data_IF_649455167882
#
_entry.id   IF_649455167882
#
_cell.length_a   1.000
_cell.length_b   1.000
_cell.length_c   1.000
_cell.angle_alpha   90.00
_cell.angle_beta   90.00
_cell.angle_gamma   90.00
#
_symmetry.space_group_name_H-M   'P 1'
#
loop_
_entity.id
_entity.type
_entity.pdbx_description
1 polymer ?
#
# COMPACT_ATOMS: atom_id res chain seq x y z
N UNK A 1 -4.38 -8.02 -27.16
CA UNK A 1 -4.39 -7.91 -26.12
C UNK A 1 -3.36 -6.49 -25.57
N UNK A 2 -3.49 -5.70 -24.57
CA UNK A 2 -2.85 -4.10 -24.49
C UNK A 2 -2.17 -4.48 -23.76
N UNK A 3 -0.74 -4.23 -23.56
CA UNK A 3 0.28 -4.37 -22.82
C UNK A 3 0.14 -4.02 -21.32
N UNK A 4 0.62 -5.25 -20.09
CA UNK A 4 0.03 -4.80 -19.19
C UNK A 4 1.13 -4.53 -18.11
N UNK A 5 0.70 -2.97 -18.38
CA UNK A 5 1.34 -2.06 -17.62
C UNK A 5 1.65 -2.46 -16.29
N UNK A 6 0.21 -2.21 -15.78
CA UNK A 6 0.59 -2.68 -14.05
C UNK A 6 1.00 -3.45 -13.62
N UNK A 7 0.35 -4.56 -13.89
CA UNK A 7 0.85 -6.18 -13.60
C UNK A 7 2.47 -6.16 -13.66
N UNK A 8 2.85 -5.59 -14.65
CA UNK A 8 4.54 -5.62 -14.58
C UNK A 8 5.05 -4.84 -13.60
N UNK A 9 4.74 -3.12 -13.50
CA UNK A 9 5.18 -2.68 -12.29
C UNK A 9 4.97 -3.32 -10.92
N UNK A 10 3.70 -3.81 -10.55
CA UNK A 10 3.46 -5.11 -9.26
C UNK A 10 4.02 -5.96 -9.15
N UNK A 11 4.12 -6.79 -10.21
CA UNK A 11 4.78 -8.22 -10.17
C UNK A 11 6.09 -8.56 -10.60
N UNK A 12 6.68 -7.59 -11.46
CA UNK A 12 8.22 -7.25 -11.66
C UNK A 12 9.31 -7.41 -10.26
N UNK A 13 9.03 -6.63 -9.50
CA UNK A 13 9.50 -7.24 -8.05
C UNK A 13 9.64 -8.05 -7.16
N UNK A 14 7.94 -8.34 -7.45
CA UNK A 14 7.89 -10.12 -6.85
C UNK A 14 8.88 -11.12 -7.71
N UNK A 15 8.64 -11.35 -9.28
CA UNK A 15 9.84 -12.12 -9.82
C UNK A 15 11.05 -11.98 -9.28
N UNK A 16 11.75 -10.39 -9.49
CA UNK A 16 13.02 -10.27 -8.69
C UNK A 16 13.62 -10.93 -7.59
N UNK A 17 12.40 -11.12 -6.96
CA UNK A 17 12.63 -11.50 -5.17
C UNK A 17 13.26 -13.29 -5.33
N UNK A 18 11.75 -13.69 -5.98
CA UNK A 18 11.84 -14.94 -6.32
C UNK A 18 13.37 -15.28 -7.32
N UNK A 19 13.19 -14.87 -8.17
CA UNK A 19 14.59 -15.16 -8.92
C UNK A 19 16.03 -15.31 -7.98
N UNK A 20 16.12 -13.61 -6.98
CA UNK A 20 17.22 -13.35 -6.36
C UNK A 20 17.04 -14.45 -4.67
N UNK A 21 16.01 -15.38 -4.46
CA UNK A 21 16.67 -16.21 -3.47
C UNK A 21 16.81 -17.57 -4.09
N UNK A 22 16.30 -17.45 -5.18
CA UNK A 22 16.95 -18.49 -5.74
C UNK A 22 18.69 -18.79 -6.67
N UNK A 23 18.78 -17.47 -6.24
CA UNK A 23 20.52 -18.01 -6.71
C UNK A 23 21.66 -18.09 -5.22
N UNK A 24 22.71 -18.79 -5.96
CA UNK A 24 23.41 -19.26 -4.87
C UNK A 24 24.08 -18.04 -4.08
N UNK A 25 24.32 -18.29 -3.19
CA UNK A 25 24.59 -17.51 -1.85
C UNK A 25 25.64 -15.96 -2.62
N UNK A 26 26.76 -16.96 -3.15
CA UNK A 26 27.63 -16.08 -3.29
C UNK A 26 27.97 -15.33 -4.71
N UNK A 27 26.36 -15.19 -5.15
CA UNK A 27 25.88 -14.28 -6.35
C UNK A 27 25.55 -12.37 -5.43
N UNK A 28 26.41 -12.21 -4.97
CA UNK A 28 25.67 -10.81 -4.25
C UNK A 28 25.31 -9.70 -5.40
N UNK A 29 26.31 -9.59 -5.87
CA UNK A 29 26.27 -8.54 -6.87
C UNK A 29 25.37 -9.34 -8.11
N UNK A 30 25.06 -10.23 -8.69
CA UNK A 30 23.80 -9.86 -9.44
C UNK A 30 22.37 -9.74 -8.58
N UNK A 31 22.46 -10.31 -7.44
CA UNK A 31 21.40 -9.62 -6.44
C UNK A 31 21.23 -8.36 -6.81
N UNK A 32 21.85 -7.22 -6.60
CA UNK A 32 22.08 -6.25 -6.77
C UNK A 32 21.91 -5.49 -8.18
N UNK A 33 22.12 -5.92 -9.26
CA UNK A 33 22.06 -6.20 -10.54
C UNK A 33 20.42 -6.16 -10.52
N UNK A 34 19.50 -7.19 -10.66
CA UNK A 34 17.73 -7.90 -10.95
C UNK A 34 16.92 -6.80 -10.55
N UNK A 35 17.76 -6.82 -8.92
CA UNK A 35 16.76 -5.42 -8.16
C UNK A 35 16.93 -4.22 -8.56
N UNK A 36 17.89 -3.81 -9.26
CA UNK A 36 18.43 -2.30 -9.94
C UNK A 36 17.57 -2.05 -11.65
N UNK A 37 17.67 -3.78 -11.83
CA UNK A 37 16.59 -3.58 -13.20
C UNK A 37 15.21 -3.78 -12.88
N UNK A 38 15.04 -4.02 -11.87
CA UNK A 38 13.33 -4.38 -11.73
C UNK A 38 12.59 -2.78 -11.17
N UNK A 39 13.56 -2.32 -10.63
CA UNK A 39 13.21 -0.66 -10.35
C UNK A 39 13.19 -0.17 -11.46
N UNK A 40 14.12 0.38 -12.43
CA UNK A 40 14.48 0.66 -13.14
C UNK A 40 13.34 0.93 -14.71
N UNK A 41 13.02 -0.66 -14.41
CA UNK A 41 11.54 -0.83 -15.57
C UNK A 41 10.55 -0.47 -14.90
N UNK A 42 10.53 -0.92 -13.37
CA UNK A 42 9.26 0.02 -12.69
C UNK A 42 8.94 1.72 -13.21
N UNK A 43 10.29 2.39 -13.04
CA UNK A 43 10.28 3.75 -13.46
C UNK A 43 9.99 4.23 -14.36
N UNK A 44 10.54 3.75 -15.48
CA UNK A 44 10.01 3.67 -17.13
C UNK A 44 8.91 4.09 -17.09
N UNK A 45 8.22 2.98 -16.67
CA UNK A 45 6.60 2.41 -17.04
C UNK A 45 5.98 3.01 -15.97
N UNK A 46 5.95 3.39 -14.74
CA UNK A 46 5.36 4.82 -13.82
C UNK A 46 5.61 5.78 -14.81
N UNK A 47 6.64 6.39 -15.04
CA UNK A 47 6.47 7.85 -15.50
C UNK A 47 5.78 8.17 -16.90
N UNK A 48 5.87 6.85 -17.34
CA UNK A 48 4.62 6.80 -18.75
C UNK A 48 3.79 6.99 -18.30
N UNK A 49 2.74 6.00 -17.67
CA UNK A 49 1.74 6.32 -16.89
C UNK A 49 1.37 8.04 -16.19
N UNK A 50 2.46 8.20 -15.75
CA UNK A 50 2.22 9.32 -15.22
C UNK A 50 1.73 10.24 -15.83
N UNK A 51 2.45 10.48 -17.12
CA UNK A 51 2.67 11.30 -18.06
C UNK A 51 1.23 11.02 -19.16
N UNK A 52 0.95 9.59 -19.23
CA UNK A 52 -0.07 9.50 -20.26
C UNK A 52 -1.34 9.83 -19.23
N UNK A 53 -2.11 9.59 -18.02
CA UNK A 53 -2.62 10.17 -17.32
C UNK A 53 -2.69 11.82 -17.30
N UNK A 54 -1.61 12.29 -17.33
CA UNK A 54 -1.91 13.83 -17.00
C UNK A 54 -2.22 14.35 -18.37
N UNK A 55 -1.87 14.08 -19.62
CA UNK A 55 -2.57 14.37 -20.84
C UNK A 55 -3.84 13.72 -21.30
N UNK A 56 -4.27 12.80 -20.50
CA UNK A 56 -5.71 12.19 -20.79
C UNK A 56 -6.57 13.29 -19.56
N UNK A 57 -6.47 13.87 -18.82
CA UNK A 57 -7.09 14.13 -17.49
C UNK A 57 -8.80 13.96 -17.63
N UNK A 58 -9.49 12.69 -16.65
CA UNK A 58 -10.78 12.81 -16.94
C UNK A 58 -11.37 13.77 -16.79
N UNK A 59 -12.82 14.52 -17.20
CA UNK A 59 -13.59 15.34 -16.28
C UNK A 59 -13.75 15.33 -14.83
N UNK A 60 -13.44 16.54 -14.31
CA UNK A 60 -13.49 16.37 -12.83
C UNK A 60 -14.80 15.88 -11.88
N UNK A 61 -16.43 15.72 -13.09
CA UNK A 61 -17.23 15.12 -12.35
C UNK A 61 -17.17 13.87 -12.52
N UNK A 62 -16.15 13.26 -13.27
CA UNK A 62 -16.30 12.07 -13.38
C UNK A 62 -16.71 10.94 -12.69
N UNK A 63 -17.44 10.15 -12.61
CA UNK A 63 -17.00 8.98 -11.51
C UNK A 63 -15.75 8.34 -11.19
N UNK A 64 -15.61 7.97 -10.13
CA UNK A 64 -14.01 7.46 -9.94
C UNK A 64 -14.30 6.34 -10.97
N UNK A 65 -14.85 5.13 -10.74
CA UNK A 65 -14.98 3.99 -11.71
C UNK A 65 -14.17 4.47 -13.32
N UNK A 66 -14.76 5.47 -13.60
CA UNK A 66 -14.55 6.03 -15.00
C UNK A 66 -13.27 7.07 -14.94
N UNK A 67 -12.78 7.29 -14.23
CA UNK A 67 -11.43 8.11 -14.19
C UNK A 67 -10.21 7.09 -14.20
N UNK A 68 -10.50 5.93 -14.02
CA UNK A 68 -9.66 4.56 -13.57
C UNK A 68 -8.78 4.57 -15.52
N UNK A 69 -7.54 4.47 -15.00
CA UNK A 69 -6.94 3.73 -16.42
C UNK A 69 -5.93 2.65 -16.69
N UNK A 70 -5.52 2.66 -17.94
CA UNK A 70 -4.76 1.15 -18.20
C UNK A 70 -5.08 -0.04 -17.15
N UNK A 71 -6.45 0.03 -17.12
CA UNK A 71 -7.30 -1.20 -15.90
C UNK A 71 -6.68 -2.29 -16.69
N UNK A 72 -6.50 -3.31 -15.96
CA UNK A 72 -6.47 -4.95 -16.54
C UNK A 72 -7.08 -5.55 -15.13
N UNK A 73 -8.12 -6.89 -15.73
CA UNK A 73 -8.94 -7.59 -15.08
C UNK A 73 -9.11 -8.81 -15.75
N UNK A 74 -9.23 -9.62 -14.76
CA UNK A 74 -9.28 -11.36 -14.65
C UNK A 74 -10.04 -11.50 -13.56
N UNK A 75 -10.83 -12.28 -13.59
CA UNK A 75 -11.52 -13.33 -12.72
C UNK A 75 -10.40 -14.30 -11.96
N UNK A 76 -10.22 -14.30 -10.08
CA UNK A 76 -9.13 -14.88 -9.52
C UNK A 76 -10.09 -16.13 -9.08
N UNK A 77 -10.66 -15.54 -7.97
CA UNK A 77 -11.67 -16.58 -7.22
C UNK A 77 -12.99 -16.36 -7.32
N UNK A 78 -14.17 -16.62 -8.36
CA UNK A 78 -15.30 -16.23 -9.22
C UNK A 78 -16.20 -16.73 -7.77
N UNK A 79 -15.89 -18.15 -7.18
CA UNK A 79 -16.51 -18.19 -5.90
C UNK A 79 -17.08 -17.20 -4.79
N UNK A 80 -16.42 -16.47 -4.70
CA UNK A 80 -16.48 -15.60 -3.53
C UNK A 80 -16.07 -14.32 -4.17
N UNK A 81 -16.23 -13.84 -5.29
CA UNK A 81 -15.99 -12.51 -6.01
C UNK A 81 -15.06 -11.79 -6.01
N UNK A 82 -13.78 -12.19 -5.77
CA UNK A 82 -12.10 -11.80 -5.26
C UNK A 82 -11.58 -11.83 -6.93
N UNK A 83 -11.30 -10.45 -7.72
CA UNK A 83 -10.74 -10.69 -8.93
C UNK A 83 -9.30 -9.65 -8.76
N UNK A 84 -8.57 -10.40 -9.84
CA UNK A 84 -7.28 -9.30 -9.98
C UNK A 84 -7.70 -7.94 -10.95
N UNK A 85 -8.04 -7.63 -10.37
CA UNK A 85 -8.53 -6.02 -11.24
C UNK A 85 -7.63 -4.95 -10.49
N UNK A 86 -6.62 -4.43 -11.61
CA UNK A 86 -5.58 -3.20 -11.21
C UNK A 86 -6.34 -2.44 -12.35
N UNK A 87 -5.71 -1.05 -11.61
CA UNK A 87 -6.27 0.09 -12.79
C UNK A 87 -5.46 1.44 -11.88
N UNK A 88 -5.51 2.60 -12.21
CA UNK A 88 -4.86 3.62 -11.84
C UNK A 88 -5.53 5.35 -12.25
N UNK A 89 -5.73 5.89 -10.91
CA UNK A 89 -6.25 7.72 -11.40
C UNK A 89 -5.38 8.20 -10.93
N UNK A 90 -5.20 9.63 -10.86
CA UNK A 90 -4.24 10.47 -10.32
C UNK A 90 -3.42 10.24 -9.00
N UNK A 91 -4.33 9.89 -8.13
CA UNK A 91 -3.87 9.83 -7.21
C UNK A 91 -2.78 8.70 -6.97
N UNK A 92 -3.22 7.26 -7.63
CA UNK A 92 -2.57 6.69 -7.66
C UNK A 92 -1.20 6.55 -8.55
N UNK A 93 -1.51 7.12 -9.82
CA UNK A 93 -0.46 7.32 -10.79
C UNK A 93 0.75 7.64 -9.67
N UNK A 94 0.13 8.83 -9.42
CA UNK A 94 1.35 10.14 -8.24
C UNK A 94 1.83 9.10 -7.54
N UNK A 95 1.55 8.23 -6.68
CA UNK A 95 2.44 7.47 -5.73
C UNK A 95 2.72 6.48 -6.05
N UNK A 96 2.24 5.46 -7.38
CA UNK A 96 3.23 4.73 -7.80
C UNK A 96 4.44 5.01 -8.35
N UNK A 97 4.44 6.52 -9.13
CA UNK A 97 5.46 7.08 -9.74
C UNK A 97 6.93 7.57 -8.47
N UNK A 98 5.97 7.90 -7.51
CA UNK A 98 7.05 8.22 -6.37
C UNK A 98 7.51 6.87 -5.63
N UNK A 99 6.82 6.09 -5.60
CA UNK A 99 7.28 4.24 -4.78
C UNK A 99 8.31 4.10 -5.75
N UNK A 100 8.27 4.01 -7.17
CA UNK A 100 9.51 3.56 -8.63
C UNK A 100 10.94 4.24 -7.63
N UNK A 101 10.48 5.93 -7.66
CA UNK A 101 11.62 6.77 -7.35
C UNK A 101 12.46 6.20 -6.56
N UNK A 102 11.41 6.47 -5.21
CA UNK A 102 12.10 6.00 -4.09
C UNK A 102 12.70 4.35 -3.75
N UNK A 103 12.04 3.46 -4.12
CA UNK A 103 12.23 2.34 -4.53
C UNK A 103 13.90 1.73 -5.08
N UNK A 104 13.67 2.83 -6.27
CA UNK A 104 15.05 3.06 -7.28
C UNK A 104 16.20 3.57 -6.04
N UNK A 105 16.02 4.47 -5.52
CA UNK A 105 16.85 5.68 -4.42
C UNK A 105 17.38 4.34 -3.49
N UNK A 106 16.59 2.96 -2.91
CA UNK A 106 16.49 2.28 -1.91
C UNK A 106 17.57 1.52 -2.37
N UNK A 107 17.74 1.10 -3.39
CA UNK A 107 18.13 -0.19 -4.28
C UNK A 107 19.56 0.84 -4.42
N UNK A 108 19.76 1.78 -4.86
CA UNK A 108 21.22 2.16 -4.96
C UNK A 108 21.93 2.24 -3.52
N UNK A 109 21.30 2.97 -2.91
CA UNK A 109 22.17 3.50 -1.26
C UNK A 109 22.77 1.94 -0.34
N UNK A 110 21.43 1.20 -0.92
CA UNK A 110 22.08 -0.51 -0.46
C UNK A 110 23.00 -1.04 -0.94
N UNK A 111 23.56 -0.77 -1.56
CA UNK A 111 24.82 -1.00 -2.44
C UNK A 111 25.65 -1.70 -1.69
N UNK A 112 25.70 -0.82 -0.59
CA UNK A 112 27.14 -0.99 0.21
C UNK A 112 26.47 -2.24 1.13
N UNK A 113 25.17 -3.27 1.44
CA UNK A 113 24.90 -3.90 2.10
C UNK A 113 25.85 -5.20 1.58
N UNK A 114 26.72 -5.69 2.54
CA UNK A 114 27.73 -7.04 2.09
C UNK A 114 27.06 -8.08 2.94
N UNK A 115 26.30 -7.91 4.36
CA UNK A 115 25.71 -8.88 5.28
C UNK A 115 24.38 -9.53 4.28
N UNK A 116 24.68 -10.92 3.76
CA UNK A 116 23.22 -11.29 3.20
C UNK A 116 22.68 -10.15 1.90
N UNK A 117 23.42 -9.92 0.57
CA UNK A 117 22.75 -9.28 0.18
C UNK A 117 21.56 -9.53 -0.92
N UNK A 118 21.74 -11.56 -1.20
CA UNK A 118 20.85 -11.99 -1.21
C UNK A 118 19.39 -11.57 -0.59
N UNK A 119 19.02 -11.91 0.58
CA UNK A 119 18.24 -11.59 1.06
C UNK A 119 17.40 -10.46 1.24
N UNK A 120 18.29 -9.57 1.62
CA UNK A 120 18.27 -8.34 2.01
C UNK A 120 17.54 -7.73 0.79
N UNK A 121 17.82 -8.15 -0.83
CA UNK A 121 17.31 -7.55 -2.28
C UNK A 121 16.25 -8.03 -2.18
N UNK A 122 15.65 -9.47 -1.85
CA UNK A 122 14.62 -10.01 -2.26
C UNK A 122 12.83 -9.49 -0.97
N UNK A 123 13.79 -9.28 0.05
CA UNK A 123 13.01 -8.59 0.74
C UNK A 123 12.67 -7.15 0.22
N UNK A 124 13.25 -6.35 0.23
CA UNK A 124 13.24 -5.30 -0.31
C UNK A 124 12.22 -5.11 -1.40
N UNK A 125 12.72 -6.25 -2.36
CA UNK A 125 11.91 -6.31 -3.55
C UNK A 125 10.50 -6.54 -3.39
N UNK A 126 10.16 -7.33 -2.60
CA UNK A 126 8.66 -7.76 -2.22
C UNK A 126 8.10 -6.67 -0.89
N UNK A 127 8.76 -6.18 -0.33
CA UNK A 127 8.27 -4.79 0.30
C UNK A 127 7.60 -3.79 -0.90
N UNK A 128 8.39 -3.53 -1.77
CA UNK A 128 8.24 -2.88 -2.76
C UNK A 128 7.27 -3.05 -3.67
N UNK A 129 6.86 -4.33 -4.05
CA UNK A 129 5.58 -5.13 -4.57
C UNK A 129 4.80 -4.39 -3.82
N UNK A 130 4.76 -5.10 -2.47
CA UNK A 130 3.50 -4.54 -1.24
C UNK A 130 3.07 -3.49 -1.93
N UNK A 131 4.06 -2.29 -1.49
CA UNK A 131 3.38 -0.93 -1.94
C UNK A 131 2.95 -0.36 -3.15
N UNK A 132 3.64 -0.88 -3.84
CA UNK A 132 3.16 -0.80 -5.52
C UNK A 132 1.72 -1.48 -5.76
N UNK A 133 1.95 -2.53 -5.25
CA UNK A 133 0.35 -3.34 -5.43
C UNK A 133 -0.72 -2.38 -4.88
N UNK A 134 -0.56 -2.36 -3.81
CA UNK A 134 -1.80 -0.98 -2.89
C UNK A 134 -2.54 0.29 -3.80
N UNK A 135 -1.62 0.57 -4.42
CA UNK A 135 -1.80 1.85 -5.09
C UNK A 135 -2.36 1.50 -6.56
N UNK A 136 -1.96 0.25 -7.08
CA UNK A 136 -2.62 -0.33 -8.31
C UNK A 136 -3.81 -1.29 -8.22
N UNK A 137 -4.00 -1.62 -6.94
CA UNK A 137 -5.40 -2.50 -6.13
C UNK A 137 -6.50 -2.11 -6.39
N UNK A 138 -7.84 -2.35 -7.27
CA UNK A 138 -9.14 -1.78 -7.33
C UNK A 138 -10.20 -2.77 -6.61
N UNK A 139 -9.88 -4.07 -6.42
CA UNK A 139 -10.05 -4.97 -5.61
C UNK A 139 -10.17 -5.04 -4.35
N UNK A 140 -11.00 -4.80 -3.10
CA UNK A 140 -10.51 -4.45 -1.74
C UNK A 140 -9.74 -5.80 -1.18
N UNK A 141 -9.66 -7.30 -1.69
CA UNK A 141 -8.91 -8.14 -1.60
C UNK A 141 -7.75 -8.30 -1.63
N UNK A 142 -7.57 -7.83 -3.25
CA UNK A 142 -5.78 -7.44 -3.36
C UNK A 142 -5.57 -6.82 -3.12
N UNK A 143 -6.18 -5.31 -2.67
CA UNK A 143 -5.52 -4.46 -1.83
C UNK A 143 -4.69 -4.62 -0.61
N UNK A 144 -5.89 -5.96 0.27
CA UNK A 144 -5.07 -6.08 1.31
C UNK A 144 -4.39 -6.74 1.28
N UNK A 145 -4.02 -7.83 0.26
CA UNK A 145 -2.91 -9.34 0.15
C UNK A 145 -1.85 -7.90 -0.16
N UNK A 146 -1.97 -6.79 -1.03
CA UNK A 146 0.03 -6.19 -0.75
C UNK A 146 -0.46 -5.32 0.37
N UNK A 147 -1.02 -4.87 0.88
CA UNK A 147 -0.95 -4.55 2.38
C UNK A 147 -0.25 -5.25 3.08
N UNK A 148 -0.85 -6.74 3.24
CA UNK A 148 0.02 -7.37 4.48
C UNK A 148 1.56 -7.84 3.54
N UNK A 149 1.74 -7.61 2.56
CA UNK A 149 2.98 -8.45 1.54
C UNK A 149 3.87 -6.74 2.09
N UNK A 150 3.18 -5.36 2.28
CA UNK A 150 4.27 -4.49 2.65
C UNK A 150 4.67 -4.62 4.01
N UNK A 151 4.16 -5.20 4.76
CA UNK A 151 4.03 -5.22 6.10
C UNK A 151 5.01 -6.40 6.37
N UNK A 152 4.93 -7.77 6.05
CA UNK A 152 5.66 -8.51 6.29
C UNK A 152 7.50 -8.54 6.10
N UNK A 153 7.63 -7.65 4.95
CA UNK A 153 8.85 -8.32 4.95
C UNK A 153 9.95 -6.94 5.52
N UNK A 154 8.99 -5.98 5.75
CA UNK A 154 9.76 -4.56 6.75
C UNK A 154 10.03 -5.27 7.87
N UNK A 155 9.13 -6.13 8.64
CA UNK A 155 9.78 -6.80 9.79
C UNK A 155 10.96 -7.38 9.67
N UNK A 156 10.88 -8.34 8.71
CA UNK A 156 12.41 -9.49 8.38
C UNK A 156 14.05 -8.48 8.30
N UNK A 157 13.36 -7.15 7.39
CA UNK A 157 14.31 -6.18 6.81
C UNK A 157 15.08 -5.73 8.15
N UNK A 158 13.54 -5.33 9.64
CA UNK A 158 14.10 -4.52 10.34
C UNK A 158 15.27 -5.16 11.36
N UNK A 159 14.57 -6.44 11.59
CA UNK A 159 15.06 -7.40 12.88
C UNK A 159 16.59 -7.77 12.32
N UNK A 160 16.76 -8.16 10.90
CA UNK A 160 18.33 -8.63 10.41
C UNK A 160 18.85 -7.51 10.66
N UNK A 161 18.72 -6.56 9.55
CA UNK A 161 19.96 -5.24 9.21
C UNK A 161 19.27 -4.23 9.82
N UNK A 162 18.19 -3.98 10.69
CA UNK A 162 18.11 -2.92 11.45
C UNK A 162 19.18 -2.76 12.74
N UNK A 163 18.91 -1.21 13.36
CA UNK A 163 19.71 -0.72 14.30
C UNK A 163 19.92 -2.03 15.77
N UNK A 164 21.04 -2.60 15.68
CA UNK A 164 21.43 -3.63 16.44
C UNK A 164 20.78 -3.28 18.63
N UNK A 165 20.67 -2.46 18.51
CA UNK A 165 20.24 -2.26 19.97
C UNK A 165 18.98 -2.55 19.91
N UNK A 166 17.93 -1.65 19.07
CA UNK A 166 16.38 -1.55 19.08
C UNK A 166 15.79 -2.47 18.11
N UNK A 167 16.05 -3.00 17.53
CA UNK A 167 15.31 -3.47 16.21
C UNK A 167 14.67 -4.74 16.49
N UNK A 168 14.86 -5.90 17.44
CA UNK A 168 13.48 -6.61 17.70
C UNK A 168 12.57 -5.81 18.48
N UNK A 169 12.64 -5.15 19.59
CA UNK A 169 11.33 -4.47 20.22
C UNK A 169 11.17 -3.42 19.02
N UNK A 170 11.61 -2.53 17.93
CA UNK A 170 10.90 -1.56 16.84
C UNK A 170 10.67 -2.66 16.08
N UNK A 171 11.03 -4.04 15.21
CA UNK A 171 10.10 -4.30 14.43
C UNK A 171 8.65 -4.77 14.88
N UNK A 172 8.85 -5.53 15.90
CA UNK A 172 7.36 -6.63 16.82
C UNK A 172 6.56 -5.25 17.06
N UNK A 173 6.75 -4.18 17.94
CA UNK A 173 5.87 -2.89 17.90
C UNK A 173 5.16 -2.51 16.42
N UNK A 174 6.42 -2.25 15.87
CA UNK A 174 5.68 -1.70 14.31
C UNK A 174 4.80 -2.80 14.14
N UNK A 175 5.48 -4.12 13.48
CA UNK A 175 4.33 -5.34 12.62
C UNK A 175 2.88 -5.16 13.87
N UNK A 176 2.76 -5.35 15.12
CA UNK A 176 1.78 -5.37 15.66
C UNK A 176 0.95 -4.50 15.59
N UNK A 177 1.33 -3.48 15.47
CA UNK A 177 0.39 -2.15 15.38
C UNK A 177 -0.22 -2.46 13.99
N UNK A 178 0.51 -2.07 12.62
CA UNK A 178 0.11 -2.54 11.16
C UNK A 178 -0.48 -3.75 11.14
N UNK A 179 -0.69 -4.86 11.87
CA UNK A 179 -1.20 -5.87 11.67
C UNK A 179 -2.49 -5.70 12.44
N UNK A 180 -2.56 -5.10 13.56
CA UNK A 180 -3.88 -5.04 14.27
C UNK A 180 -5.02 -4.12 13.61
N UNK A 181 -3.78 -3.02 13.07
CA UNK A 181 -4.81 -1.82 11.97
C UNK A 181 -5.64 -2.76 10.63
N UNK A 182 -4.63 -3.49 9.96
CA UNK A 182 -4.82 -4.36 8.83
C UNK A 182 -6.27 -5.47 8.93
N UNK A 183 -6.17 -5.62 10.38
CA UNK A 183 -7.19 -6.55 10.51
C UNK A 183 -8.49 -5.83 11.18
N UNK A 184 -8.42 -5.40 11.62
CA UNK A 184 -9.75 -4.05 11.92
C UNK A 184 -10.27 -3.75 10.99
N UNK A 185 -9.42 -3.16 9.86
CA UNK A 185 -10.20 -2.78 8.45
C UNK A 185 -10.30 -3.92 7.76
N UNK A 186 -10.11 -5.02 7.50
CA UNK A 186 -10.52 -5.97 6.72
C UNK A 186 -11.52 -6.50 7.39
N UNK A 187 -12.37 -6.34 8.70
CA UNK A 187 -13.47 -7.14 9.42
C UNK A 187 -14.46 -5.75 8.50
N UNK A 188 -14.03 -4.79 8.34
CA UNK A 188 -14.94 -3.90 7.60
C UNK A 188 -15.20 -4.31 6.30
N UNK A 189 -14.19 -4.37 5.79
CA UNK A 189 -14.09 -5.29 4.08
C UNK A 189 -15.32 -6.21 4.33
N UNK A 190 -14.97 -7.16 5.33
CA UNK A 190 -15.79 -8.57 5.11
C UNK A 190 -17.64 -8.06 5.36
N UNK A 191 -17.89 -6.71 5.90
CA UNK A 191 -19.32 -6.38 6.33
C UNK A 191 -19.73 -5.87 5.52
N UNK A 192 -18.91 -4.91 4.54
CA UNK A 192 -19.91 -4.44 3.05
C UNK A 192 -19.44 -5.46 2.32
N UNK A 193 -18.94 -6.59 1.92
CA UNK A 193 -18.78 -7.33 1.32
C UNK A 193 -20.23 -8.27 1.14
N UNK A 194 -20.20 -8.94 2.72
CA UNK A 194 -21.87 -9.48 2.66
C UNK A 194 -22.89 -8.84 2.97
N UNK A 195 -23.14 -7.08 2.90
CA UNK A 195 -23.69 -6.36 2.54
C UNK A 195 -24.00 -5.93 1.36
N UNK A 196 -23.27 -6.59 0.58
CA UNK A 196 -23.87 -5.71 -1.00
C UNK A 196 -25.06 -6.81 -1.46
N UNK A 197 -25.52 -8.39 -1.25
CA UNK A 197 -26.39 -8.55 -1.53
C UNK A 197 -27.88 -8.44 -1.43
N UNK A 198 -27.67 -7.18 -0.44
CA UNK A 198 -29.33 -6.48 0.43
C UNK A 198 -29.33 -5.16 -0.08
N UNK A 199 -28.30 -4.51 -1.45
CA UNK A 199 -28.38 -3.78 -2.27
C UNK A 199 -28.56 -4.00 -3.53
N UNK A 200 -29.47 -5.53 -4.00
CA UNK A 200 -29.27 -6.02 -4.95
C UNK A 200 -28.19 -6.20 -5.45
N UNK A 201 -26.97 -6.06 -5.40
CA UNK A 201 -25.08 -5.66 -5.71
C UNK A 201 -24.64 -7.47 -5.99
N UNK A 202 -23.92 -8.31 -6.76
CA UNK A 202 -23.68 -9.67 -6.24
C UNK A 202 -22.33 -9.50 -5.01
N UNK A 203 -22.28 -10.46 -4.52
CA UNK A 203 -21.00 -10.99 -3.87
C UNK A 203 -19.41 -10.16 -4.40
N UNK A 204 -18.77 -9.41 -4.48
CA UNK A 204 -17.22 -9.05 -4.95
C UNK A 204 -16.73 -8.17 -4.13
N UNK A 205 -15.37 -7.90 -4.45
CA UNK A 205 -14.23 -7.23 -3.46
C UNK A 205 -13.92 -6.07 -4.93
N UNK A 206 -14.86 -6.04 -5.86
CA UNK A 206 -14.60 -4.79 -6.80
C UNK A 206 -15.11 -3.61 -6.18
N UNK A 207 -14.00 -2.74 -5.90
CA UNK A 207 -13.63 -1.21 -5.16
C UNK A 207 -15.48 -0.32 -6.35
N UNK A 208 -14.92 -0.24 -7.53
CA UNK A 208 -15.89 0.43 -8.42
C UNK A 208 -17.11 0.03 -8.20
N UNK A 209 -17.91 -1.38 -7.85
CA UNK A 209 -19.02 -1.86 -7.57
C UNK A 209 -19.22 -1.40 -6.70
N UNK A 210 -18.41 -1.71 -5.24
CA UNK A 210 -18.83 -0.38 -3.62
C UNK A 210 -18.47 0.60 -3.63
N UNK A 211 -18.06 1.87 -4.26
CA UNK A 211 -18.56 2.79 -4.34
C UNK A 211 -19.68 3.20 -5.11
N UNK A 212 -20.32 2.59 -5.68
CA UNK A 212 -21.37 3.10 -6.11
C UNK A 212 -22.51 2.84 -5.83
N UNK A 213 -22.70 1.91 -4.44
CA UNK A 213 -23.35 0.86 -3.26
C UNK A 213 -23.80 1.78 -2.41
N UNK A 214 -25.29 1.44 -2.30
CA UNK A 214 -26.10 2.84 -1.39
C UNK A 214 -26.42 2.33 -0.06
N UNK A 215 -25.06 2.18 0.60
CA UNK A 215 -24.64 1.70 1.98
C UNK A 215 -25.62 2.49 3.02
N UNK A 216 -26.46 1.91 4.21
CA UNK A 216 -27.42 2.73 4.67
C UNK A 216 -26.83 3.29 5.86
N UNK A 217 -27.26 4.78 6.22
CA UNK A 217 -26.05 5.69 6.80
C UNK A 217 -25.77 4.83 8.09
N UNK A 218 -26.31 4.16 9.33
CA UNK A 218 -26.29 3.56 10.24
C UNK A 218 -25.51 2.96 10.27
N UNK A 219 -24.87 1.64 8.90
CA UNK A 219 -23.52 1.18 8.46
C UNK A 219 -22.30 1.88 8.68
N UNK A 220 -22.74 2.98 7.44
CA UNK A 220 -21.74 3.60 7.34
C UNK A 220 -20.97 4.47 8.44
N UNK A 221 -21.47 5.16 9.59
CA UNK A 221 -21.30 5.43 10.66
C UNK A 221 -20.51 4.24 11.29
N UNK A 222 -21.08 3.35 11.39
CA UNK A 222 -20.22 2.23 12.64
C UNK A 222 -19.24 1.56 12.24
N UNK A 223 -19.01 1.57 10.44
CA UNK A 223 -18.12 0.73 9.75
C UNK A 223 -17.14 1.56 9.06
N UNK A 224 -17.18 2.81 9.00
CA UNK A 224 -16.30 4.01 8.93
C UNK A 224 -15.15 3.98 9.62
N UNK A 225 -15.47 4.33 11.00
CA UNK A 225 -14.13 3.92 11.85
C UNK A 225 -13.57 3.37 12.23
N UNK A 226 -13.57 1.82 11.85
CA UNK A 226 -12.53 0.52 11.85
C UNK A 226 -11.89 0.74 10.99
N UNK A 227 -12.68 1.05 9.16
CA UNK A 227 -12.25 1.03 8.34
C UNK A 227 -11.00 2.43 7.90
N UNK A 228 -11.32 3.56 8.30
CA UNK A 228 -10.61 4.08 8.49
C UNK A 228 -9.38 4.43 9.77
N UNK A 229 -9.66 4.02 10.93
CA UNK A 229 -8.54 4.08 11.71
C UNK A 229 -7.88 2.84 11.35
N UNK A 230 -7.79 1.44 10.69
CA UNK A 230 -7.73 0.63 10.57
C UNK A 230 -6.12 0.42 9.80
N UNK A 231 -6.87 1.18 8.47
CA UNK A 231 -5.49 2.50 7.29
C UNK A 231 -4.51 3.57 8.13
N UNK A 232 -5.24 4.03 8.93
CA UNK A 232 -4.61 5.53 9.85
C UNK A 232 -3.91 4.95 10.49
N UNK A 233 -3.85 3.83 11.35
CA UNK A 233 -2.43 3.44 12.03
C UNK A 233 -0.83 3.25 11.34
N UNK A 234 -1.50 3.07 10.20
CA UNK A 234 -0.11 3.08 9.54
C UNK A 234 0.07 4.07 8.91
N UNK A 235 -0.69 5.18 9.34
CA UNK A 235 -0.75 7.09 8.28
C UNK A 235 0.08 7.74 9.45
N UNK A 236 0.50 6.90 10.89
CA UNK A 236 0.47 7.51 12.08
C UNK A 236 -0.04 8.48 12.74
N UNK A 237 -1.64 8.13 12.43
CA UNK A 237 -2.43 8.67 13.04
C UNK A 237 -2.28 9.02 14.86
N UNK A 238 -2.34 10.37 15.70
CA UNK A 238 -2.38 9.95 16.86
C UNK A 238 -3.51 9.25 17.52
N UNK A 239 -3.77 8.82 18.53
CA UNK A 239 -2.44 8.19 19.53
C UNK A 239 -1.72 7.35 19.00
N UNK A 240 -2.28 6.66 17.71
CA UNK A 240 -1.76 5.73 17.33
C UNK A 240 -0.12 5.81 16.82
N UNK A 241 0.47 6.54 16.77
CA UNK A 241 1.84 6.93 16.25
C UNK A 241 3.03 6.20 16.99
N UNK A 242 2.77 6.01 17.86
CA UNK A 242 4.30 5.64 18.69
C UNK A 242 5.52 4.45 18.09
N UNK A 243 4.64 3.98 17.45
CA UNK A 243 5.16 2.88 16.64
C UNK A 243 6.22 3.73 15.24
N UNK A 244 6.21 4.67 14.93
CA UNK A 244 6.84 5.50 13.45
C UNK A 244 7.66 5.61 13.95
N UNK A 245 8.30 6.43 15.42
CA UNK A 245 9.51 7.18 15.33
C UNK A 245 10.51 5.63 15.58
N UNK A 246 10.47 4.66 16.81
CA UNK A 246 10.76 3.23 17.07
C UNK A 246 11.50 2.64 15.28
N UNK A 247 10.31 2.86 14.72
CA UNK A 247 10.54 1.95 13.73
C UNK A 247 11.77 2.57 12.54
N UNK A 248 11.68 4.32 12.04
CA UNK A 248 12.24 4.80 11.71
C UNK A 248 13.52 4.82 12.38
N UNK A 249 13.85 5.08 13.51
CA UNK A 249 15.53 4.87 14.04
C UNK A 249 15.94 3.09 13.89
N UNK A 250 15.40 2.41 14.18
CA UNK A 250 15.61 0.87 13.82
C UNK A 250 15.96 0.55 12.17
N UNK A 251 15.03 1.24 11.55
CA UNK A 251 15.22 0.90 10.13
C UNK A 251 16.16 0.56 9.43
N UNK A 252 17.26 0.21 8.31
CA UNK A 252 18.15 0.42 7.70
C UNK A 252 17.84 1.44 7.02
N UNK A 253 18.92 2.17 6.00
CA UNK A 253 18.27 3.18 5.46
C UNK A 253 17.35 3.59 4.41
N UNK A 254 17.23 1.95 3.38
CA UNK A 254 16.49 2.25 2.42
C UNK A 254 15.22 1.75 2.83
N UNK A 255 15.05 0.74 4.04
CA UNK A 255 13.84 0.39 4.82
C UNK A 255 13.16 2.08 4.91
N UNK A 256 13.89 2.69 5.83
CA UNK A 256 13.71 3.59 6.43
C UNK A 256 13.17 4.64 5.26
N UNK A 257 13.96 4.83 4.14
CA UNK A 257 13.43 5.78 2.99
C UNK A 257 11.86 5.43 2.52
N UNK A 258 11.86 3.83 2.19
CA UNK A 258 10.60 3.36 1.74
C UNK A 258 9.41 3.75 2.41
N UNK A 259 9.82 3.48 3.65
CA UNK A 259 8.67 3.59 4.90
C UNK A 259 7.96 5.36 5.23
N UNK A 260 9.05 5.61 5.19
CA UNK A 260 8.62 7.25 5.57
C UNK A 260 8.45 7.75 4.17
N UNK A 261 9.26 7.47 3.01
CA UNK A 261 8.81 8.15 1.36
C UNK A 261 7.29 7.94 0.93
N UNK A 262 6.71 6.62 1.21
CA UNK A 262 5.33 6.01 0.74
C UNK A 262 5.02 5.29 1.51
N UNK A 263 5.09 4.35 2.41
CA UNK A 263 4.39 3.57 3.14
C UNK A 263 3.37 4.00 3.86
N UNK A 264 3.95 4.85 4.71
CA UNK A 264 3.00 5.85 5.61
C UNK A 264 1.68 6.77 5.21
N UNK A 265 1.97 6.63 3.09
CA UNK A 265 1.24 7.26 2.69
C UNK A 265 0.37 6.20 1.82
N UNK A 266 0.66 4.99 2.09
CA UNK A 266 0.00 4.08 1.58
C UNK A 266 -1.31 3.99 2.38
N UNK A 267 -1.01 4.52 4.20
CA UNK A 267 -2.32 4.49 5.17
C UNK A 267 -3.19 5.87 4.87
N UNK A 268 -2.74 6.41 4.27
CA UNK A 268 -3.64 7.97 3.65
C UNK A 268 -4.88 7.79 2.48
N UNK A 269 -3.39 6.55 1.74
CA UNK A 269 -4.42 6.41 0.49
C UNK A 269 -5.18 5.17 0.88
N UNK A 270 -5.13 4.44 1.86
CA UNK A 270 -6.26 3.36 1.61
C UNK A 270 -7.69 3.82 2.27
N UNK A 271 -7.32 4.97 3.53
CA UNK A 271 -8.10 5.72 4.10
C UNK A 271 -9.24 6.51 3.42
N UNK A 272 -8.54 7.30 2.00
CA UNK A 272 -9.07 7.93 1.29
C UNK A 272 -9.67 7.18 0.12
N UNK A 273 -9.13 6.01 -0.51
CA UNK A 273 -9.61 5.29 -1.38
C UNK A 273 -10.87 4.20 -0.97
N UNK A 274 -10.79 4.10 -0.15
CA UNK A 274 -11.76 3.29 1.09
C UNK A 274 -12.86 3.77 1.45
N UNK A 275 -12.22 4.64 2.74
CA UNK A 275 -12.66 4.99 3.91
C UNK A 275 -13.84 6.05 3.21
N UNK A 276 -13.36 7.16 2.35
CA UNK A 276 -13.85 8.03 2.08
C UNK A 276 -14.31 7.83 0.83
N UNK A 277 -14.30 7.38 -0.07
CA UNK A 277 -14.80 6.97 -1.16
C UNK A 277 -15.97 5.77 -1.15
N UNK A 278 -15.72 4.74 -0.24
CA UNK A 278 -17.07 4.21 -0.33
C UNK A 278 -17.85 4.35 0.60
N UNK A 279 -17.33 4.81 1.84
CA UNK A 279 -18.55 5.36 2.94
C UNK A 279 -18.49 6.81 3.31
N UNK A 280 -19.07 7.53 2.01
CA UNK A 280 -18.69 9.12 2.02
C UNK A 280 -19.87 9.57 3.30
N UNK A 281 -21.37 9.00 3.70
CA UNK A 281 -22.25 9.64 4.84
C UNK A 281 -21.53 9.52 5.95
N UNK A 282 -21.03 8.75 6.01
CA UNK A 282 -19.61 7.83 7.25
C UNK A 282 -18.86 8.93 7.83
N UNK A 283 -18.16 9.28 6.61
CA UNK A 283 -16.43 10.61 6.48
C UNK A 283 -17.44 11.81 6.74
N UNK A 284 -18.71 11.81 6.40
CA UNK A 284 -19.23 13.59 6.64
C UNK A 284 -19.62 13.70 8.34
N UNK A 285 -20.03 12.36 9.08
CA UNK A 285 -20.63 12.20 10.67
C UNK A 285 -19.27 12.53 10.86
N UNK A 286 -18.30 11.36 10.69
CA UNK A 286 -16.68 11.57 11.40
C UNK A 286 -16.13 12.53 11.69
N UNK A 287 -16.01 13.35 10.28
CA UNK A 287 -15.16 14.43 9.92
C UNK A 287 -14.50 15.34 10.85
N UNK A 288 -15.94 15.69 11.22
CA UNK A 288 -15.10 17.11 12.74
C UNK A 288 -14.19 15.91 13.60
N UNK A 289 -14.46 14.71 14.15
CA UNK A 289 -13.54 14.15 14.88
C UNK A 289 -12.29 13.63 14.40
N UNK A 290 -12.24 13.31 13.03
CA UNK A 290 -10.92 12.89 12.46
C UNK A 290 -10.34 14.75 11.90
N UNK A 291 -10.69 15.61 12.07
CA UNK A 291 -10.28 16.49 12.25
C UNK A 291 -9.14 17.16 13.28
N UNK A 292 -9.71 16.94 14.27
CA UNK A 292 -9.61 17.25 15.73
C UNK A 292 -8.89 15.81 16.00
N UNK A 293 -8.13 14.66 15.69
CA UNK A 293 -7.35 13.71 15.44
C UNK A 293 -5.81 14.49 14.58
N UNK A 294 -6.50 14.60 13.54
CA UNK A 294 -5.09 15.21 12.75
C UNK A 294 -4.31 16.69 13.22
N UNK A 295 -5.44 17.35 13.42
CA UNK A 295 -4.96 18.44 14.34
C UNK A 295 -4.28 18.80 15.32
N UNK A 296 -4.77 17.66 16.47
CA UNK A 296 -3.86 16.89 17.61
C UNK A 296 -2.40 15.93 16.61
N UNK A 297 -3.06 15.33 15.70
CA UNK A 297 -1.26 14.92 15.37
C UNK A 297 0.10 16.07 14.51
N UNK A 298 -0.54 17.00 13.96
CA UNK A 298 0.21 18.09 13.30
C UNK A 298 0.63 18.67 14.78
N UNK A 299 0.28 19.27 15.72
CA UNK A 299 0.64 19.89 16.85
C UNK A 299 1.29 19.27 17.74
N UNK A 300 1.00 18.20 18.29
CA UNK A 300 1.94 16.73 18.90
C UNK A 300 3.22 16.65 18.61
N UNK A 301 2.73 15.88 16.88
CA UNK A 301 3.54 15.75 16.33
C UNK A 301 4.99 16.86 16.03
N UNK A 302 4.91 18.29 15.92
CA UNK A 302 5.35 19.10 15.94
C UNK A 302 6.43 19.77 17.14
N UNK A 303 5.22 19.49 18.33
CA UNK A 303 6.43 19.59 19.77
C UNK A 303 7.21 18.69 20.21
N UNK A 304 6.73 17.52 19.45
CA UNK A 304 7.89 16.35 19.80
C UNK A 304 9.30 16.60 18.66
N UNK A 305 8.75 17.02 18.20
CA UNK A 305 10.47 17.11 16.98
C UNK A 305 11.15 17.83 17.26
#
# INVERSE_FOLDING_TARGET
MDFPYLSIIALSPIAAAVIILMMPKERGENSRMLALAAMILGLVLSLYMYIAYNQNLPPADARWADTLMFVEEHGWISSIGVNYILGIDGLSATLVLLTSIVGLGGVLISWSIDDRPREFYAFFMLLVAGVQGVFVAVDGFLLFFFYELAVLPMYIMIVIWGWKERREYAAMKLTLYLLIGSFISFIAFLVLYFKLPEQGLPLTFDLRVWSEAQFPFELQKIWYMPLFLGFAVLGGLWPFHNWSPDGHVAAPTAVSMIHAGVLMKLGAYAAMRVGIQILPEGTVYWMPFIILLTLINVVYGSLIA
#
